data_IF_675288751340
#
_entry.id   IF_675288751340
#
_cell.length_a   1.000
_cell.length_b   1.000
_cell.length_c   1.000
_cell.angle_alpha   90.00
_cell.angle_beta   90.00
_cell.angle_gamma   90.00
#
_symmetry.space_group_name_H-M   'P 1'
#
loop_
_entity.id
_entity.type
_entity.pdbx_description
1 polymer ?
#
# COMPACT_ATOMS: atom_id res chain seq x y z
N UNK A 1 -47.55 17.96 -7.32
CA UNK A 1 -46.92 17.40 -7.89
C UNK A 1 -45.35 18.16 -8.72
N UNK A 2 -44.84 17.85 -7.33
CA UNK A 2 -43.49 18.70 -7.77
C UNK A 2 -42.74 18.17 -8.70
N UNK A 3 -42.46 18.93 -9.93
CA UNK A 3 -41.49 18.09 -11.02
C UNK A 3 -40.07 17.90 -10.45
N UNK A 4 -39.39 16.74 -9.78
CA UNK A 4 -38.11 17.05 -9.86
C UNK A 4 -37.36 17.09 -11.21
N UNK A 5 -37.26 18.10 -11.54
CA UNK A 5 -35.67 18.16 -12.42
C UNK A 5 -34.42 17.92 -11.97
N UNK A 6 -34.29 16.67 -12.78
CA UNK A 6 -33.24 16.39 -12.72
C UNK A 6 -32.09 16.94 -13.53
N UNK A 7 -31.67 17.73 -12.85
CA UNK A 7 -30.30 18.23 -13.11
C UNK A 7 -28.89 17.27 -13.01
N UNK A 8 -29.20 17.05 -14.57
CA UNK A 8 -27.83 16.14 -15.07
C UNK A 8 -26.57 17.09 -14.19
N UNK A 9 -26.14 17.38 -13.67
CA UNK A 9 -25.17 17.46 -13.01
C UNK A 9 -24.00 17.18 -14.00
N UNK A 10 -23.18 17.62 -15.01
CA UNK A 10 -22.69 17.44 -15.53
C UNK A 10 -21.00 17.70 -15.07
N UNK A 11 -20.67 16.20 -14.39
CA UNK A 11 -19.65 15.72 -13.43
C UNK A 11 -18.30 16.50 -14.79
N UNK A 12 -17.48 16.98 -14.00
CA UNK A 12 -16.12 17.44 -14.26
C UNK A 12 -15.20 16.11 -13.83
N UNK A 13 -14.05 16.54 -15.06
CA UNK A 13 -13.44 15.25 -14.23
C UNK A 13 -12.43 16.20 -13.35
N UNK A 14 -12.32 14.87 -12.09
CA UNK A 14 -12.20 15.85 -10.63
C UNK A 14 -10.20 16.35 -10.95
N UNK A 15 -9.43 15.50 -12.33
CA UNK A 15 -7.95 16.29 -12.43
C UNK A 15 -7.95 17.74 -13.74
N UNK A 16 -8.85 17.97 -14.40
CA UNK A 16 -8.55 18.77 -15.05
C UNK A 16 -9.69 19.59 -15.64
N UNK A 17 -11.27 19.35 -14.52
CA UNK A 17 -12.13 20.22 -15.48
C UNK A 17 -12.83 19.93 -16.78
N UNK A 18 -12.16 19.01 -17.47
CA UNK A 18 -13.23 18.83 -18.39
C UNK A 18 -14.87 17.77 -18.55
N UNK A 19 -15.53 18.46 -19.03
CA UNK A 19 -16.80 17.99 -18.88
C UNK A 19 -17.34 17.09 -19.65
N UNK A 20 -16.65 16.64 -20.81
CA UNK A 20 -17.08 15.98 -22.22
C UNK A 20 -16.30 14.41 -22.06
N UNK A 21 -16.56 13.49 -22.18
CA UNK A 21 -16.26 12.09 -22.27
C UNK A 21 -15.83 11.66 -20.65
N UNK A 22 -16.56 11.79 -19.71
CA UNK A 22 -16.26 11.81 -18.65
C UNK A 22 -17.02 10.39 -17.79
N UNK A 23 -16.15 9.71 -16.81
CA UNK A 23 -16.15 8.25 -16.61
C UNK A 23 -16.70 8.08 -15.18
N UNK A 24 -17.26 7.92 -14.24
CA UNK A 24 -17.09 8.03 -12.77
C UNK A 24 -16.71 6.16 -12.38
N UNK A 25 -15.82 6.51 -11.81
CA UNK A 25 -15.18 5.61 -10.89
C UNK A 25 -15.66 5.21 -9.05
N UNK A 26 -16.64 3.99 -9.54
CA UNK A 26 -17.53 3.60 -8.08
C UNK A 26 -16.47 3.72 -6.75
N UNK A 27 -15.34 2.86 -6.47
CA UNK A 27 -14.34 2.68 -5.68
C UNK A 27 -14.08 4.25 -5.15
N UNK A 28 -13.77 5.14 -5.73
CA UNK A 28 -13.52 6.37 -5.05
C UNK A 28 -14.46 7.39 -5.43
N UNK A 29 -15.66 6.98 -5.66
CA UNK A 29 -17.08 8.27 -6.02
C UNK A 29 -16.53 9.12 -6.94
N UNK A 30 -15.45 9.27 -7.75
CA UNK A 30 -15.19 10.63 -8.69
C UNK A 30 -15.18 10.20 -9.98
N UNK A 31 -15.54 11.49 -10.54
CA UNK A 31 -15.44 11.27 -12.16
C UNK A 31 -13.89 12.16 -12.61
N UNK A 32 -14.14 11.30 -14.17
CA UNK A 32 -12.48 11.46 -14.94
C UNK A 32 -12.43 11.30 -16.16
N UNK A 33 -11.68 12.59 -17.07
CA UNK A 33 -11.90 11.84 -18.11
C UNK A 33 -10.99 10.46 -18.84
N UNK A 34 -10.70 9.82 -20.31
CA UNK A 34 -10.50 8.93 -20.60
C UNK A 34 -8.99 9.00 -20.21
N UNK A 35 -8.02 10.14 -20.48
CA UNK A 35 -6.99 10.01 -19.62
C UNK A 35 -6.51 9.74 -18.16
N UNK A 36 -7.21 10.38 -17.55
CA UNK A 36 -7.17 10.30 -16.32
C UNK A 36 -7.87 9.52 -15.54
N UNK A 37 -8.65 8.58 -16.18
CA UNK A 37 -9.16 7.44 -15.48
C UNK A 37 -8.59 6.38 -15.78
N UNK A 38 -7.67 6.14 -16.37
CA UNK A 38 -6.66 5.70 -17.42
C UNK A 38 -5.83 5.54 -15.77
N UNK A 39 -5.12 6.78 -16.03
CA UNK A 39 -4.37 7.29 -14.89
C UNK A 39 -4.84 6.76 -13.34
N UNK A 40 -5.74 7.09 -13.05
CA UNK A 40 -6.23 6.88 -11.92
C UNK A 40 -6.37 5.05 -11.67
N UNK A 41 -6.85 4.60 -12.30
CA UNK A 41 -6.60 2.91 -12.56
C UNK A 41 -5.01 2.46 -12.40
N UNK A 42 -4.20 2.94 -12.82
CA UNK A 42 -2.67 2.53 -12.72
C UNK A 42 -1.55 3.29 -11.68
N UNK A 43 -2.51 4.44 -10.95
CA UNK A 43 -1.95 5.11 -10.04
C UNK A 43 -2.40 3.78 -8.32
N UNK A 44 -3.80 3.54 -9.21
CA UNK A 44 -4.42 2.73 -7.59
C UNK A 44 -3.69 1.05 -7.64
N UNK A 45 -2.80 0.36 -8.42
CA UNK A 45 -2.03 -0.64 -8.46
C UNK A 45 -0.64 -0.38 -7.56
N UNK A 46 -0.06 0.77 -7.55
CA UNK A 46 1.29 0.96 -7.45
C UNK A 46 1.78 0.76 -6.12
N UNK A 47 0.38 1.40 -5.08
CA UNK A 47 0.95 1.25 -3.71
C UNK A 47 0.91 -0.11 -2.97
N UNK A 48 0.30 -0.69 -3.80
CA UNK A 48 0.12 -2.22 -3.03
C UNK A 48 1.48 -3.13 -3.44
N UNK A 49 2.05 -2.90 -4.55
CA UNK A 49 3.59 -3.37 -4.99
C UNK A 49 4.23 -2.74 -4.36
N UNK A 50 3.98 -1.84 -3.77
CA UNK A 50 5.36 -0.75 -2.93
C UNK A 50 5.53 -1.10 -1.98
N UNK A 51 4.07 -1.38 -1.19
CA UNK A 51 4.23 -2.16 0.21
C UNK A 51 4.62 -4.06 0.36
N UNK A 52 4.56 -4.27 -0.67
CA UNK A 52 5.42 -5.95 -0.46
C UNK A 52 6.65 -6.07 -0.99
N UNK A 53 6.80 -5.03 -1.64
CA UNK A 53 8.24 -4.65 -1.94
C UNK A 53 9.10 -4.43 -0.07
N UNK A 54 8.27 -3.31 0.53
CA UNK A 54 8.99 -2.86 1.23
C UNK A 54 8.83 -3.74 2.86
N UNK A 55 7.92 -4.22 2.67
CA UNK A 55 8.29 -5.76 3.65
C UNK A 55 8.75 -6.74 3.48
N UNK A 56 9.07 -7.34 2.10
CA UNK A 56 10.45 -8.24 1.86
C UNK A 56 11.44 -7.97 2.62
N UNK A 57 11.45 -6.45 2.21
CA UNK A 57 13.17 -6.00 2.92
C UNK A 57 13.22 -6.00 4.20
N UNK A 58 11.71 -5.90 4.47
CA UNK A 58 11.88 -5.73 6.53
C UNK A 58 12.57 -6.47 6.48
N UNK A 59 11.66 -7.61 6.14
CA UNK A 59 11.79 -9.03 6.78
C UNK A 59 13.21 -9.81 6.31
N UNK A 60 13.90 -9.37 5.34
CA UNK A 60 14.86 -9.91 4.93
C UNK A 60 16.15 -9.17 6.10
N UNK A 61 16.03 -8.32 6.50
CA UNK A 61 16.64 -7.20 7.40
C UNK A 61 16.55 -7.93 8.84
N UNK A 62 15.42 -7.89 9.22
CA UNK A 62 15.11 -8.84 10.31
C UNK A 62 15.33 -10.32 10.48
N UNK A 63 15.31 -10.79 9.64
CA UNK A 63 16.24 -11.94 9.56
C UNK A 63 18.09 -12.43 9.65
N UNK A 64 18.40 -11.50 9.06
CA UNK A 64 19.81 -11.31 8.97
C UNK A 64 20.19 -10.57 10.00
N UNK A 65 19.44 -9.73 10.86
CA UNK A 65 19.54 -9.58 12.35
C UNK A 65 19.53 -10.40 13.50
N UNK A 66 19.08 -10.92 12.63
CA UNK A 66 18.27 -12.26 14.16
C UNK A 66 19.61 -13.39 14.30
N UNK A 67 20.10 -13.57 12.56
CA UNK A 67 21.13 -14.44 12.74
C UNK A 67 22.22 -13.73 13.16
N UNK A 68 22.75 -12.72 12.68
CA UNK A 68 23.99 -11.99 13.67
C UNK A 68 23.96 -12.03 15.16
N UNK A 69 22.41 -11.65 15.80
CA UNK A 69 22.19 -11.55 17.29
C UNK A 69 22.69 -13.27 17.52
N UNK A 70 21.76 -14.18 17.19
CA UNK A 70 22.20 -15.23 17.61
C UNK A 70 23.73 -16.03 16.90
N UNK A 71 24.63 -15.54 16.56
CA UNK A 71 26.38 -15.69 15.96
C UNK A 71 26.60 -15.15 17.11
N UNK A 72 26.61 -14.06 18.01
CA UNK A 72 27.04 -13.54 18.85
C UNK A 72 27.76 -14.10 20.32
N UNK A 73 28.81 -13.73 20.14
CA UNK A 73 29.91 -14.63 21.11
C UNK A 73 28.94 -14.50 22.59
N UNK A 74 28.83 -14.07 23.06
CA UNK A 74 27.42 -13.66 24.44
C UNK A 74 26.79 -14.75 24.85
N UNK A 75 26.07 -15.07 23.53
CA UNK A 75 25.12 -15.66 23.35
C UNK A 75 25.68 -17.14 23.70
N UNK A 76 26.53 -17.64 23.09
CA UNK A 76 27.35 -19.04 23.09
C UNK A 76 28.50 -18.89 24.55
N UNK A 77 28.35 -17.47 25.29
CA UNK A 77 28.99 -17.91 26.53
C UNK A 77 28.06 -17.91 27.60
N UNK A 78 26.60 -17.36 27.43
CA UNK A 78 25.40 -17.85 28.17
C UNK A 78 24.99 -18.92 27.89
N UNK A 79 25.17 -19.43 27.13
CA UNK A 79 24.49 -21.00 26.49
C UNK A 79 25.24 -22.07 27.47
N UNK A 80 26.88 -21.99 27.30
CA UNK A 80 28.16 -22.60 28.18
C UNK A 80 27.93 -22.54 29.59
N UNK A 81 27.80 -21.46 29.91
CA UNK A 81 27.52 -20.94 31.48
C UNK A 81 26.16 -21.52 31.77
N UNK A 82 24.66 -21.20 31.59
CA UNK A 82 23.76 -22.25 31.36
C UNK A 82 23.95 -23.97 31.65
N UNK A 83 24.24 -24.44 30.74
CA UNK A 83 24.80 -25.91 30.56
C UNK A 83 26.17 -26.69 31.78
N UNK A 84 26.31 -25.76 32.38
CA UNK A 84 27.47 -26.21 33.34
C UNK A 84 26.63 -25.59 34.52
N UNK A 85 25.70 -25.32 35.10
CA UNK A 85 25.13 -25.00 36.06
C UNK A 85 23.71 -25.78 36.32
N UNK A 86 23.34 -26.26 35.46
CA UNK A 86 22.71 -27.34 35.34
C UNK A 86 23.09 -28.98 35.30
N UNK A 87 24.60 -28.90 35.46
CA UNK A 87 25.06 -30.50 35.77
C UNK A 87 25.70 -30.24 37.63
#
# INVERSE_FOLDING_TARGET
MTKHISVSLKKACAKCDKYVGVFSCDDCQQSFCLKHVIENRQESASPMDNIEREHDIFYDVLLNQRQKDNEHILFDQINQCEKRICL
#
